data_IF_997743936452
#
_entry.id   IF_997743936452
#
_cell.length_a   1.000
_cell.length_b   1.000
_cell.length_c   1.000
_cell.angle_alpha   90.00
_cell.angle_beta   90.00
_cell.angle_gamma   90.00
#
_symmetry.space_group_name_H-M   'P 1'
#
loop_
_entity.id
_entity.type
_entity.pdbx_description
1 polymer ?
#
# COMPACT_ATOMS: atom_id res chain seq x y z
N UNK A 1 -0.95 -17.75 10.29
CA UNK A 1 -1.27 -16.79 10.03
C UNK A 1 -1.87 -16.31 8.63
N UNK A 2 -2.41 -16.07 7.47
CA UNK A 2 -3.09 -15.93 6.28
C UNK A 2 -1.67 -15.35 5.81
N UNK A 3 -0.93 -15.62 4.55
CA UNK A 3 0.03 -15.21 4.41
C UNK A 3 -0.20 -13.96 3.17
N UNK A 4 -0.69 -13.71 2.88
CA UNK A 4 -1.40 -13.21 1.12
C UNK A 4 -2.56 -12.17 1.55
N UNK A 5 -1.89 -11.02 1.78
CA UNK A 5 -2.61 -9.94 1.69
C UNK A 5 -3.79 -9.45 -0.13
N UNK A 6 -4.93 -9.20 -0.02
CA UNK A 6 -5.71 -8.42 -1.34
C UNK A 6 -6.75 -8.09 -1.04
N UNK A 7 -7.10 -7.64 -1.92
CA UNK A 7 -8.41 -6.90 -1.72
C UNK A 7 -9.41 -7.75 -2.78
N UNK A 8 -10.70 -7.92 -1.57
CA UNK A 8 -11.61 -8.99 -1.92
C UNK A 8 -13.00 -8.19 -2.07
N UNK A 9 -14.15 -8.61 -2.69
CA UNK A 9 -15.48 -8.28 -2.38
C UNK A 9 -15.69 -9.57 -1.32
N UNK A 10 -16.23 -8.67 -0.59
CA UNK A 10 -16.29 -9.28 1.08
C UNK A 10 -18.38 -9.39 1.14
N UNK A 11 -19.04 -10.45 1.67
CA UNK A 11 -20.38 -10.01 2.46
C UNK A 11 -20.57 -10.89 3.63
N UNK A 12 -21.43 -10.83 3.92
CA UNK A 12 -21.87 -11.63 5.33
C UNK A 12 -21.93 -12.98 5.42
N UNK A 13 -21.80 -13.88 3.96
CA UNK A 13 -21.63 -15.15 3.75
C UNK A 13 -20.01 -15.63 3.86
N UNK A 14 -19.18 -14.49 4.01
CA UNK A 14 -17.77 -14.94 4.09
C UNK A 14 -16.99 -14.61 5.41
N UNK A 15 -17.77 -14.25 6.77
CA UNK A 15 -17.77 -13.91 8.29
C UNK A 15 -18.25 -15.25 9.22
N UNK A 16 -17.93 -15.68 10.24
CA UNK A 16 -18.00 -17.29 10.18
C UNK A 16 -19.76 -16.75 11.46
N UNK A 17 -20.75 -17.54 11.74
CA UNK A 17 -21.96 -17.69 11.96
C UNK A 17 -22.19 -16.76 13.16
N UNK A 18 -21.12 -16.55 14.00
CA UNK A 18 -21.73 -15.54 14.99
C UNK A 18 -21.57 -14.18 14.74
N UNK A 19 -20.59 -14.12 13.78
CA UNK A 19 -20.15 -12.12 13.29
C UNK A 19 -21.24 -12.25 12.28
N UNK A 20 -21.86 -13.07 11.37
CA UNK A 20 -23.12 -12.67 10.47
C UNK A 20 -24.10 -12.55 11.46
N UNK A 21 -24.64 -12.92 12.56
CA UNK A 21 -26.10 -12.69 13.33
C UNK A 21 -25.31 -11.23 14.12
N UNK A 22 -24.02 -11.00 14.67
CA UNK A 22 -24.08 -9.82 14.83
C UNK A 22 -24.37 -8.83 13.50
N UNK A 23 -23.73 -8.93 12.20
CA UNK A 23 -23.95 -8.30 10.97
C UNK A 23 -25.53 -8.18 11.34
N UNK A 24 -26.17 -9.03 11.26
CA UNK A 24 -27.46 -8.56 10.78
C UNK A 24 -28.32 -7.79 12.19
N UNK A 25 -28.01 -8.29 13.75
CA UNK A 25 -28.78 -7.87 14.08
C UNK A 25 -28.32 -6.03 14.53
N UNK A 26 -26.89 -5.84 14.14
CA UNK A 26 -26.64 -4.61 14.30
C UNK A 26 -26.98 -3.51 12.73
N UNK A 27 -27.15 -4.09 11.67
CA UNK A 27 -27.36 -3.76 10.37
C UNK A 27 -25.89 -3.34 9.93
N UNK A 28 -24.94 -4.32 10.34
CA UNK A 28 -23.37 -3.85 9.66
C UNK A 28 -23.22 -4.79 8.21
N UNK A 29 -22.71 -4.18 7.78
CA UNK A 29 -21.72 -5.32 5.84
C UNK A 29 -23.21 -5.31 5.59
N UNK A 30 -24.53 -4.43 5.30
CA UNK A 30 -26.00 -5.00 4.25
C UNK A 30 -25.43 -4.75 2.63
N UNK A 31 -24.64 -4.38 2.67
CA UNK A 31 -24.03 -4.64 1.12
C UNK A 31 -22.38 -5.10 0.94
N UNK A 32 -21.80 -5.94 0.07
CA UNK A 32 -21.04 -6.31 -0.37
C UNK A 32 -19.76 -5.34 -0.62
N UNK A 33 -18.75 -5.34 -0.07
CA UNK A 33 -17.64 -4.45 0.13
C UNK A 33 -16.68 -4.62 -0.28
N UNK A 34 -15.32 -3.82 -1.28
CA UNK A 34 -14.01 -4.13 -0.97
C UNK A 34 -13.05 -3.97 0.19
N UNK A 35 -12.63 -4.84 0.92
CA UNK A 35 -11.94 -4.92 1.74
C UNK A 35 -10.59 -5.65 1.60
N UNK A 36 -9.56 -5.54 2.36
CA UNK A 36 -7.89 -5.99 2.47
C UNK A 36 -8.56 -6.82 3.09
N UNK A 37 -7.93 -8.19 2.82
CA UNK A 37 -8.34 -9.47 3.65
C UNK A 37 -6.77 -10.25 3.65
N UNK A 38 -6.78 -10.86 4.61
CA UNK A 38 -5.91 -12.15 4.34
C UNK A 38 -6.43 -13.28 4.02
N UNK A 39 -5.67 -13.86 3.08
CA UNK A 39 -6.16 -15.24 2.25
C UNK A 39 -4.68 -16.32 2.14
N UNK A 40 -5.22 -17.72 2.06
CA UNK A 40 -3.92 -18.52 2.04
C UNK A 40 -4.08 -18.65 0.18
N UNK A 41 -4.68 -18.19 -0.65
CA UNK A 41 -5.34 -18.12 -1.74
C UNK A 41 -5.32 -16.82 -2.68
N UNK A 42 -4.43 -16.93 -3.90
CA UNK A 42 -4.85 -15.08 -4.80
C UNK A 42 -4.50 -15.99 -6.36
N UNK A 43 -5.48 -15.12 -6.90
CA UNK A 43 -5.47 -15.12 -8.29
C UNK A 43 -5.10 -13.98 -9.34
N UNK A 44 -3.73 -13.97 -10.37
CA UNK A 44 -3.10 -12.98 -10.71
C UNK A 44 -2.44 -12.12 -9.61
N UNK A 45 -2.10 -12.34 -8.58
CA UNK A 45 -1.47 -11.35 -7.78
C UNK A 45 -0.44 -10.73 -8.41
N UNK A 46 0.39 -9.88 -8.31
CA UNK A 46 1.82 -9.24 -8.62
C UNK A 46 2.55 -9.25 -7.27
N UNK A 47 3.74 -9.98 -7.26
CA UNK A 47 4.43 -10.30 -6.30
C UNK A 47 6.07 -10.06 -6.51
N UNK A 48 6.52 -9.71 -5.40
CA UNK A 48 8.04 -9.95 -5.55
C UNK A 48 8.84 -10.80 -5.45
N UNK A 49 9.77 -11.06 -6.20
CA UNK A 49 10.56 -12.23 -6.31
C UNK A 49 10.87 -12.94 -5.33
N UNK A 50 11.55 -11.91 -4.08
CA UNK A 50 12.28 -12.66 -2.45
C UNK A 50 10.46 -13.05 -1.47
N UNK A 51 9.71 -12.45 -2.15
CA UNK A 51 8.36 -13.04 -1.38
C UNK A 51 7.79 -13.99 -2.15
N UNK A 52 8.11 -14.07 -3.21
CA UNK A 52 7.17 -15.47 -3.68
C UNK A 52 8.00 -16.85 -3.53
N UNK A 53 9.53 -16.83 -3.10
CA UNK A 53 10.39 -17.36 -3.08
C UNK A 53 10.13 -18.01 -1.47
N UNK A 54 9.90 -17.36 -0.29
CA UNK A 54 9.63 -17.57 0.98
C UNK A 54 8.48 -17.84 1.29
N UNK A 55 7.41 -17.93 -0.10
CA UNK A 55 6.12 -18.47 0.28
C UNK A 55 6.12 -19.74 -0.33
N UNK A 56 6.68 -20.09 -1.65
CA UNK A 56 7.25 -21.58 -1.29
C UNK A 56 7.62 -22.52 -0.62
N UNK A 57 8.73 -21.72 0.19
CA UNK A 57 9.16 -22.58 1.02
C UNK A 57 8.73 -22.43 2.45
N UNK A 58 7.47 -21.91 2.59
CA UNK A 58 6.43 -22.31 3.50
C UNK A 58 5.11 -23.13 2.85
N UNK A 59 5.34 -23.23 1.57
CA UNK A 59 4.00 -24.55 1.16
C UNK A 59 3.29 -23.76 0.64
N UNK A 60 3.07 -22.65 0.43
CA UNK A 60 2.04 -22.39 -0.79
C UNK A 60 2.73 -22.80 -2.23
N UNK A 61 1.59 -23.08 -3.08
CA UNK A 61 2.03 -23.85 -4.68
C UNK A 61 1.57 -22.67 -5.63
N UNK A 62 2.65 -22.19 -6.78
CA UNK A 62 2.01 -21.77 -7.76
C UNK A 62 2.12 -22.55 -9.10
N UNK A 63 0.17 -22.20 -9.18
CA UNK A 63 -0.39 -23.01 -10.38
C UNK A 63 -0.09 -22.53 -11.80
N UNK A 64 0.48 -20.98 -11.65
CA UNK A 64 0.27 -20.59 -13.07
C UNK A 64 1.09 -19.34 -13.14
N UNK A 65 1.92 -18.90 -14.05
CA UNK A 65 2.70 -17.97 -14.18
C UNK A 65 2.31 -16.91 -15.32
N UNK A 66 1.95 -16.02 -15.10
CA UNK A 66 1.63 -15.25 -16.23
C UNK A 66 2.16 -14.00 -16.80
N UNK A 67 3.44 -13.82 -15.94
CA UNK A 67 3.91 -12.56 -16.41
C UNK A 67 5.27 -12.51 -15.34
N UNK A 68 6.97 -11.79 -15.73
CA UNK A 68 7.55 -11.79 -15.15
C UNK A 68 8.48 -10.39 -15.89
N UNK A 69 9.02 -9.79 -14.66
CA UNK A 69 9.52 -8.37 -14.80
C UNK A 69 10.71 -8.45 -14.02
N UNK A 70 11.78 -8.26 -14.85
CA UNK A 70 13.01 -7.85 -14.43
C UNK A 70 13.54 -6.74 -14.81
N UNK A 71 14.29 -6.34 -13.49
CA UNK A 71 15.04 -4.92 -13.48
C UNK A 71 16.11 -4.88 -13.14
N UNK A 72 17.30 -3.87 -13.44
CA UNK A 72 18.23 -3.80 -13.09
C UNK A 72 18.38 -3.03 -11.81
N UNK A 73 18.52 -3.50 -10.89
CA UNK A 73 18.88 -2.41 -9.19
C UNK A 73 19.92 -1.65 -9.42
N UNK A 74 19.32 0.06 -9.11
CA UNK A 74 19.95 0.87 -9.37
C UNK A 74 19.73 1.70 -7.44
N UNK A 75 20.55 2.37 -7.51
CA UNK A 75 20.29 3.38 -6.33
C UNK A 75 20.48 4.45 -6.83
N UNK A 76 19.65 4.70 -7.75
CA UNK A 76 18.94 5.97 -7.91
C UNK A 76 18.03 7.16 -7.50
N UNK A 77 17.92 7.11 -6.41
CA UNK A 77 17.50 7.37 -5.34
C UNK A 77 18.38 7.70 -3.97
N UNK A 78 19.75 6.86 -3.71
CA UNK A 78 20.55 7.49 -3.17
C UNK A 78 21.06 8.38 -2.18
N UNK A 79 21.23 9.05 -2.90
CA UNK A 79 21.34 10.92 -2.30
C UNK A 79 20.10 11.58 -2.01
N UNK A 80 19.03 11.29 -2.25
CA UNK A 80 17.69 11.52 -1.68
C UNK A 80 17.62 10.60 -0.28
N UNK A 81 17.83 9.50 -0.45
CA UNK A 81 17.69 8.87 1.30
C UNK A 81 18.49 9.16 2.03
N UNK A 82 19.91 9.33 1.61
CA UNK A 82 20.88 9.93 2.30
C UNK A 82 20.52 11.25 3.34
N UNK A 83 20.25 12.28 2.39
CA UNK A 83 19.72 13.69 2.74
C UNK A 83 18.75 13.51 3.86
N UNK A 84 17.72 12.49 3.64
CA UNK A 84 16.77 12.39 4.52
C UNK A 84 17.58 11.85 6.08
N UNK A 85 17.83 10.42 5.51
CA UNK A 85 18.98 10.39 6.93
C UNK A 85 19.63 10.72 7.59
N UNK A 86 20.41 11.22 7.06
CA UNK A 86 21.01 12.50 7.84
C UNK A 86 20.29 13.46 8.25
N UNK A 87 19.64 13.86 7.86
CA UNK A 87 18.85 15.09 8.43
C UNK A 87 17.89 14.85 9.78
N UNK A 88 17.62 13.19 9.84
CA UNK A 88 17.07 12.39 11.34
C UNK A 88 17.78 12.29 11.90
N UNK A 89 19.29 11.31 11.82
CA UNK A 89 20.08 11.69 12.80
C UNK A 89 20.92 12.57 13.44
N UNK A 90 20.73 13.81 12.54
CA UNK A 90 21.25 15.29 12.92
C UNK A 90 20.19 15.38 14.33
N UNK A 91 19.20 15.62 13.60
CA UNK A 91 18.08 16.06 14.93
C UNK A 91 17.94 14.93 15.68
N UNK A 92 18.15 13.81 16.06
CA UNK A 92 18.82 12.62 17.31
C UNK A 92 19.94 13.52 17.74
N UNK A 93 20.74 14.29 17.43
CA UNK A 93 21.67 14.94 18.34
C UNK A 93 22.05 16.40 18.56
N UNK A 94 21.02 16.77 18.06
CA UNK A 94 20.78 18.41 18.27
C UNK A 94 19.28 18.81 18.20
N UNK A 95 18.34 18.96 19.46
CA UNK A 95 17.29 18.99 19.78
C UNK A 95 16.88 20.56 18.54
N UNK A 96 17.57 21.37 18.54
CA UNK A 96 17.56 22.60 17.82
C UNK A 96 16.82 22.02 16.30
N UNK A 97 17.68 21.00 15.35
CA UNK A 97 17.16 20.43 14.40
C UNK A 97 16.22 19.32 14.35
N UNK A 98 15.10 19.45 15.74
CA UNK A 98 13.99 18.35 15.29
C UNK A 98 13.29 18.81 14.80
N UNK A 99 12.57 20.20 14.22
CA UNK A 99 11.56 20.63 12.97
C UNK A 99 11.93 20.24 11.57
N UNK A 100 13.36 19.83 11.55
CA UNK A 100 14.06 19.47 10.06
C UNK A 100 14.09 18.35 10.30
N UNK A 101 14.45 17.68 10.98
CA UNK A 101 14.24 15.95 11.12
C UNK A 101 12.87 15.39 10.79
N UNK A 102 11.80 15.69 12.02
CA UNK A 102 10.85 15.75 11.23
C UNK A 102 9.90 16.06 10.01
N UNK A 103 10.27 17.81 9.32
CA UNK A 103 10.13 17.57 8.09
C UNK A 103 10.53 16.53 6.77
N UNK A 104 12.04 16.44 7.47
CA UNK A 104 12.38 15.41 6.34
C UNK A 104 12.34 13.66 6.74
N UNK A 105 11.42 13.43 7.07
CA UNK A 105 10.92 12.37 7.44
C UNK A 105 9.48 12.36 6.58
N UNK A 106 8.25 13.76 6.95
CA UNK A 106 7.55 13.61 6.25
C UNK A 106 7.78 13.74 4.56
N UNK A 107 8.90 13.95 4.26
CA UNK A 107 9.01 14.64 2.79
C UNK A 107 9.76 12.96 2.60
N UNK A 108 10.40 12.28 3.36
CA UNK A 108 11.11 10.33 2.63
C UNK A 108 9.52 10.23 2.43
N UNK A 109 8.50 9.56 3.50
CA UNK A 109 7.49 8.87 3.25
C UNK A 109 6.80 9.33 2.45
N UNK A 110 6.30 10.75 1.89
CA UNK A 110 5.74 11.34 0.98
C UNK A 110 6.02 11.21 -0.26
N UNK A 111 7.48 11.02 -0.42
CA UNK A 111 7.88 10.81 -1.85
C UNK A 111 7.69 9.29 -2.28
N UNK A 112 7.95 8.97 -1.17
CA UNK A 112 7.16 7.19 -1.57
C UNK A 112 6.01 7.00 -2.16
N UNK A 113 4.84 7.68 -1.24
CA UNK A 113 3.37 7.58 -1.20
C UNK A 113 3.22 7.99 -2.64
N UNK A 114 3.73 9.40 -3.19
CA UNK A 114 3.67 10.12 -4.89
C UNK A 114 3.88 9.02 -5.87
N UNK A 115 4.81 8.12 -5.24
CA UNK A 115 5.19 6.96 -6.64
C UNK A 115 4.33 5.92 -6.90
N UNK A 116 4.20 5.78 -5.74
CA UNK A 116 2.38 4.37 -5.49
C UNK A 116 1.13 5.42 -5.83
N UNK A 117 0.81 6.16 -6.10
CA UNK A 117 -0.13 7.64 -6.43
C UNK A 117 -1.27 6.65 -7.25
N UNK A 118 -2.29 6.39 -6.79
CA UNK A 118 -3.53 5.76 -7.95
C UNK A 118 -4.07 7.15 -8.15
N UNK A 119 -3.25 7.42 -9.86
CA UNK A 119 -4.43 8.76 -10.49
C UNK A 119 -5.55 8.38 -10.95
N UNK A 120 -5.72 7.34 -11.14
CA UNK A 120 -7.47 7.20 -11.33
C UNK A 120 -8.34 7.95 -10.37
N UNK A 121 -7.92 8.10 -9.16
CA UNK A 121 -8.90 8.70 -8.01
C UNK A 121 -8.63 10.56 -7.93
N UNK A 122 -7.78 10.72 -9.27
CA UNK A 122 -7.69 12.53 -9.33
C UNK A 122 -8.76 12.83 -10.72
N UNK A 123 -10.22 12.97 -9.80
CA UNK A 123 -11.66 13.13 -10.79
C UNK A 123 -11.87 14.45 -10.08
N UNK A 124 -11.45 15.41 -9.54
CA UNK A 124 -11.79 16.89 -9.11
C UNK A 124 -11.66 17.64 -10.70
N UNK A 125 -12.13 17.99 -11.70
CA UNK A 125 -12.31 18.28 -13.17
C UNK A 125 -13.08 20.09 -12.86
N UNK A 126 -12.42 20.94 -12.37
CA UNK A 126 -12.58 22.53 -12.71
C UNK A 126 -12.64 22.67 -14.39
N UNK A 127 -13.45 23.09 -15.03
CA UNK A 127 -13.61 24.00 -16.05
C UNK A 127 -13.51 26.09 -15.75
N UNK A 128 -12.52 26.47 -16.08
CA UNK A 128 -12.67 27.55 -16.29
C UNK A 128 -12.90 28.75 -17.41
N UNK A 129 -13.72 29.26 -16.91
CA UNK A 129 -13.72 30.37 -18.51
C UNK A 129 -12.57 31.30 -18.86
N UNK A 130 -12.65 31.80 -20.21
CA UNK A 130 -11.21 32.35 -20.52
C UNK A 130 -10.97 33.65 -19.19
N UNK A 131 -11.95 34.17 -19.25
CA UNK A 131 -11.78 35.29 -17.93
C UNK A 131 -11.44 35.15 -16.02
N UNK A 132 -11.33 33.66 -16.52
CA UNK A 132 -10.80 33.16 -14.81
C UNK A 132 -10.38 32.26 -14.85
N UNK A 133 -8.82 32.12 -15.93
CA UNK A 133 -8.00 31.42 -16.01
C UNK A 133 -7.14 32.35 -15.73
N UNK A 134 -6.16 31.56 -14.62
CA UNK A 134 -4.84 32.52 -13.96
C UNK A 134 -4.11 33.00 -14.79
#
# INVERSE_FOLDING_TARGET
MCPIFKNAEINRDNIGDFMKQFAEERNIMNQPRKSLIGSNHATKILLATHLLKWYLEHGLVVTKVYQVVEYTPEACFKSFGDAVSNARRAGDVDPSKAIIAETMKLVGNSSYGKTITNKEKHRDIQFCSEDEAP
#
